data_IF_825037756182
#
_entry.id   IF_825037756182
#
_cell.length_a   1.000
_cell.length_b   1.000
_cell.length_c   1.000
_cell.angle_alpha   90.00
_cell.angle_beta   90.00
_cell.angle_gamma   90.00
#
_symmetry.space_group_name_H-M   'P 1'
#
loop_
_entity.id
_entity.type
_entity.pdbx_description
1 polymer ?
#
# COMPACT_ATOMS: atom_id res chain seq x y z
N UNK A 1 -24.91 -8.41 5.91
CA UNK A 1 -25.33 -7.34 4.77
C UNK A 1 -24.18 -8.91 3.46
N UNK A 2 -24.80 -9.15 2.09
CA UNK A 2 -24.32 -9.43 0.93
C UNK A 2 -23.21 -8.32 0.09
N UNK A 3 -21.98 -8.72 0.10
CA UNK A 3 -21.31 -7.83 -0.03
C UNK A 3 -20.17 -7.96 -1.38
N UNK A 4 -20.62 -7.59 -2.58
CA UNK A 4 -19.81 -8.15 -3.92
C UNK A 4 -18.79 -7.07 -4.66
N UNK A 5 -17.63 -7.56 -4.36
CA UNK A 5 -16.07 -7.26 -5.06
C UNK A 5 -16.35 -7.48 -6.58
N UNK A 6 -16.21 -6.60 -7.64
CA UNK A 6 -16.15 -6.95 -9.05
C UNK A 6 -14.53 -6.45 -9.34
N UNK A 7 -13.87 -7.23 -9.43
CA UNK A 7 -12.30 -6.74 -9.66
C UNK A 7 -11.95 -7.54 -11.22
N UNK A 8 -10.68 -6.74 -11.59
CA UNK A 8 -10.58 -7.35 -12.81
C UNK A 8 -9.03 -8.48 -12.21
N UNK A 9 -8.52 -8.39 -11.37
CA UNK A 9 -7.06 -9.41 -11.15
C UNK A 9 -7.29 -9.24 -9.40
N UNK A 10 -6.43 -10.09 -9.26
CA UNK A 10 -5.80 -10.24 -7.58
C UNK A 10 -4.28 -10.55 -7.68
N UNK A 11 -3.43 -9.31 -8.26
CA UNK A 11 -2.08 -9.65 -8.74
C UNK A 11 -1.71 -8.73 -7.25
N UNK A 12 0.11 -9.52 -7.45
CA UNK A 12 0.92 -8.98 -6.72
C UNK A 12 0.82 -7.23 -6.56
N UNK A 13 0.11 -6.64 -5.51
CA UNK A 13 -0.36 -4.83 -5.26
C UNK A 13 -1.08 -4.20 -4.54
N UNK A 14 -0.80 -3.50 -3.79
CA UNK A 14 -1.35 -2.36 -3.27
C UNK A 14 -2.78 -2.58 -3.10
N UNK A 15 -3.76 -2.28 -4.46
CA UNK A 15 -5.37 -2.19 -4.30
C UNK A 15 -5.55 -3.50 -4.26
N UNK A 16 -4.91 -4.77 -5.07
CA UNK A 16 -5.14 -5.79 -4.44
C UNK A 16 -4.92 -6.59 -3.21
N UNK A 17 -4.45 -5.79 -2.47
CA UNK A 17 -4.27 -6.59 -1.18
C UNK A 17 -4.89 -5.99 -0.77
N UNK A 18 -5.75 -4.34 -0.82
CA UNK A 18 -6.09 -3.99 0.02
C UNK A 18 -7.75 -4.82 -0.33
N UNK A 19 -7.85 -5.38 -1.24
CA UNK A 19 -9.35 -5.74 -1.40
C UNK A 19 -9.04 -7.29 -0.84
N UNK A 20 -8.01 -8.18 -1.00
CA UNK A 20 -7.83 -9.41 -0.53
C UNK A 20 -8.65 -9.56 1.47
N UNK A 21 -7.61 -8.44 1.87
CA UNK A 21 -7.71 -8.15 3.20
C UNK A 21 -9.08 -7.77 3.92
N UNK A 22 -9.40 -6.78 2.61
CA UNK A 22 -11.06 -6.33 3.57
C UNK A 22 -12.29 -7.18 3.11
N UNK A 23 -12.12 -8.15 1.91
CA UNK A 23 -12.59 -9.07 1.67
C UNK A 23 -13.15 -10.42 2.82
N UNK A 24 -11.83 -10.79 3.08
CA UNK A 24 -12.03 -11.48 4.16
C UNK A 24 -11.95 -10.80 5.82
N UNK A 25 -11.85 -9.83 6.40
CA UNK A 25 -12.19 -9.28 7.44
C UNK A 25 -13.78 -8.89 7.38
N UNK A 26 -13.82 -8.43 6.08
CA UNK A 26 -15.91 -8.84 6.33
C UNK A 26 -16.26 -10.13 6.09
N UNK A 27 -16.01 -11.01 5.59
CA UNK A 27 -16.20 -11.91 6.10
C UNK A 27 -16.07 -12.68 7.22
N UNK A 28 -15.05 -12.53 8.13
CA UNK A 28 -14.87 -12.53 9.48
C UNK A 28 -15.52 -11.92 10.49
N UNK A 29 -16.17 -10.87 10.08
CA UNK A 29 -17.43 -10.16 11.17
C UNK A 29 -18.94 -10.66 10.39
N UNK A 30 -18.88 -11.63 9.71
CA UNK A 30 -20.01 -12.70 9.65
C UNK A 30 -21.19 -11.71 8.38
N UNK A 31 -20.22 -11.10 7.39
CA UNK A 31 -20.99 -10.90 5.75
C UNK A 31 -21.05 -11.69 5.14
N UNK A 32 -21.95 -11.99 4.28
CA UNK A 32 -21.33 -12.70 2.71
C UNK A 32 -21.06 -12.27 2.04
N UNK A 33 -19.81 -12.53 1.89
CA UNK A 33 -18.75 -11.83 0.66
C UNK A 33 -18.36 -12.53 -0.29
N UNK A 34 -18.45 -11.88 -1.58
CA UNK A 34 -18.21 -12.72 -2.84
C UNK A 34 -17.41 -11.84 -3.40
N UNK A 35 -16.10 -12.28 -4.40
CA UNK A 35 -15.38 -11.79 -5.44
C UNK A 35 -15.59 -12.11 -6.08
N UNK A 36 -16.13 -11.24 -7.44
CA UNK A 36 -16.18 -11.45 -8.92
C UNK A 36 -15.66 -11.18 -9.87
N UNK A 37 -14.65 -12.06 -10.70
CA UNK A 37 -13.59 -11.85 -11.13
C UNK A 37 -13.87 -12.57 -12.51
N UNK A 38 -12.80 -11.85 -13.99
CA UNK A 38 -12.68 -12.42 -15.21
C UNK A 38 -11.83 -13.81 -14.81
N UNK A 39 -11.96 -15.11 -15.59
CA UNK A 39 -11.28 -16.04 -15.42
C UNK A 39 -9.50 -16.01 -15.72
N UNK A 40 -9.32 -15.09 -16.64
CA UNK A 40 -7.93 -14.73 -16.73
C UNK A 40 -7.44 -13.90 -16.05
N UNK A 41 -8.12 -13.32 -14.80
CA UNK A 41 -7.80 -12.61 -13.47
C UNK A 41 -6.54 -13.48 -12.72
N UNK A 42 -5.80 -12.96 -12.22
CA UNK A 42 -4.36 -13.39 -11.31
C UNK A 42 -5.23 -13.37 -10.06
N UNK A 43 -5.21 -14.37 -9.46
CA UNK A 43 -4.74 -14.76 -7.73
C UNK A 43 -3.79 -14.87 -6.66
N UNK A 44 -3.14 -13.65 -6.32
CA UNK A 44 -2.13 -14.50 -5.42
C UNK A 44 -2.19 -14.90 -4.25
N UNK A 45 -3.42 -14.00 -3.77
CA UNK A 45 -3.45 -14.52 -2.27
C UNK A 45 -4.78 -15.31 -2.06
N UNK A 46 -4.88 -16.22 -0.97
CA UNK A 46 -5.94 -17.11 -0.85
C UNK A 46 -7.47 -16.46 -0.14
N UNK A 47 -8.30 -16.21 -0.92
CA UNK A 47 -9.37 -15.66 -0.50
C UNK A 47 -10.01 -16.96 0.43
N UNK A 48 -10.60 -16.19 1.06
CA UNK A 48 -11.46 -16.95 2.18
C UNK A 48 -13.12 -17.10 2.06
N UNK A 49 -12.68 -15.67 1.22
CA UNK A 49 -14.57 -15.42 0.58
C UNK A 49 -14.86 -16.07 -1.02
N UNK A 50 -16.04 -16.44 -0.99
CA UNK A 50 -16.74 -16.93 -2.43
C UNK A 50 -15.83 -16.27 -3.13
N UNK A 51 -15.27 -16.91 -4.21
CA UNK A 51 -14.48 -16.55 -5.61
C UNK A 51 -15.35 -17.00 -6.51
N UNK A 52 -16.06 -15.90 -7.46
CA UNK A 52 -16.89 -16.50 -8.87
C UNK A 52 -16.32 -16.13 -10.15
N UNK A 53 -15.64 -16.89 -10.94
CA UNK A 53 -15.26 -16.95 -12.10
C UNK A 53 -15.79 -16.61 -13.00
N UNK A 54 -16.28 -15.38 -14.09
CA UNK A 54 -17.02 -15.46 -15.11
C UNK A 54 -15.42 -15.36 -16.36
N UNK A 55 -16.46 -15.29 -17.63
CA UNK A 55 -15.46 -14.60 -18.74
C UNK A 55 -15.49 -13.40 -19.10
N UNK A 56 -16.23 -12.25 -18.37
CA UNK A 56 -16.26 -10.82 -18.52
C UNK A 56 -17.07 -10.35 -17.44
N UNK A 57 -16.68 -9.18 -16.80
CA UNK A 57 -17.16 -8.35 -16.31
C UNK A 57 -18.35 -7.38 -16.73
N UNK A 58 -19.73 -8.13 -16.88
CA UNK A 58 -20.92 -7.59 -17.65
C UNK A 58 -21.82 -7.39 -16.42
N UNK A 59 -22.64 -6.21 -16.76
CA UNK A 59 -23.97 -6.24 -16.14
C UNK A 59 -24.60 -7.68 -15.21
N UNK A 60 -24.39 -8.19 -16.29
CA UNK A 60 -25.56 -9.85 -16.13
C UNK A 60 -24.52 -10.47 -15.06
N UNK A 61 -23.48 -10.74 -14.79
CA UNK A 61 -22.28 -11.28 -14.25
C UNK A 61 -22.20 -10.56 -12.99
N UNK A 62 -22.87 -9.49 -12.57
CA UNK A 62 -22.54 -9.45 -11.14
C UNK A 62 -23.69 -10.06 -10.50
N UNK A 63 -23.93 -10.75 -9.52
CA UNK A 63 -25.00 -11.28 -8.79
C UNK A 63 -25.25 -10.03 -7.92
N UNK A 64 -26.50 -10.21 -7.43
CA UNK A 64 -27.50 -9.24 -6.57
C UNK A 64 -26.74 -9.51 -4.68
N UNK A 65 -26.77 -8.03 -4.55
CA UNK A 65 -26.23 -8.05 -3.30
C UNK A 65 -26.57 -6.86 -2.20
N UNK A 66 -26.81 -6.24 -1.36
CA UNK A 66 -26.97 -5.30 -0.43
C UNK A 66 -26.24 -4.13 -1.08
N UNK A 67 -24.53 -4.47 -1.56
CA UNK A 67 -23.65 -3.60 -1.38
C UNK A 67 -22.60 -3.98 -2.54
N UNK A 68 -22.43 -3.57 -3.60
CA UNK A 68 -21.67 -3.85 -4.82
C UNK A 68 -20.45 -2.58 -4.66
N UNK A 69 -18.94 -2.87 -4.47
CA UNK A 69 -17.68 -1.84 -4.27
C UNK A 69 -16.96 -2.44 -5.24
N UNK A 70 -16.84 -1.53 -6.62
CA UNK A 70 -15.95 -1.54 -7.42
C UNK A 70 -14.71 -0.89 -7.39
N UNK A 71 -13.45 -1.21 -7.73
CA UNK A 71 -12.82 -0.57 -7.36
C UNK A 71 -11.67 0.07 -7.90
N UNK A 72 -11.95 -0.47 -9.13
CA UNK A 72 -11.31 0.02 -10.61
C UNK A 72 -11.70 0.71 -12.02
N UNK A 73 -11.77 2.16 -12.36
CA UNK A 73 -12.84 2.67 -13.79
C UNK A 73 -14.02 1.36 -14.37
N UNK A 74 -12.91 0.13 -15.15
CA UNK A 74 -13.46 -0.50 -15.71
C UNK A 74 -14.57 -1.41 -14.73
N UNK A 75 -14.34 -1.75 -13.27
CA UNK A 75 -15.51 -2.13 -13.00
C UNK A 75 -16.72 -1.81 -12.28
N UNK A 76 -16.64 -0.41 -12.34
CA UNK A 76 -17.91 1.04 -11.86
C UNK A 76 -18.97 0.60 -12.91
N UNK A 77 -19.01 0.29 -14.66
CA UNK A 77 -20.10 0.64 -15.08
C UNK A 77 -20.84 -0.43 -14.86
N UNK A 78 -19.71 -2.13 -14.94
CA UNK A 78 -20.81 -3.01 -14.39
C UNK A 78 -21.60 -3.41 -13.58
N UNK A 79 -20.89 -2.75 -12.43
CA UNK A 79 -21.28 -2.75 -11.43
C UNK A 79 -22.98 -2.08 -11.41
N UNK A 80 -22.59 -0.69 -11.97
CA UNK A 80 -24.08 0.10 -11.81
C UNK A 80 -25.08 0.24 -12.61
N UNK A 81 -24.41 -0.54 -14.18
CA UNK A 81 -25.58 -1.05 -15.17
C UNK A 81 -26.18 -2.20 -14.59
N UNK A 82 -25.71 -2.95 -13.55
CA UNK A 82 -26.63 -3.85 -12.58
C UNK A 82 -27.54 -3.96 -12.07
N UNK A 83 -27.72 -3.17 -11.64
CA UNK A 83 -29.15 -2.57 -10.74
C UNK A 83 -29.45 -3.82 -9.71
N UNK A 84 -27.95 -4.51 -9.43
CA UNK A 84 -27.99 -5.48 -8.18
C UNK A 84 -28.02 -5.08 -6.83
N UNK A 85 -27.87 -4.50 -6.66
CA UNK A 85 -27.60 -3.74 -5.09
C UNK A 85 -27.10 -2.04 -5.19
N UNK A 86 -26.83 -1.39 -4.08
CA UNK A 86 -26.47 -0.51 -3.67
C UNK A 86 -24.85 -0.17 -4.27
N UNK A 87 -24.37 0.23 -5.26
CA UNK A 87 -23.26 0.40 -5.45
C UNK A 87 -22.60 1.49 -4.51
N UNK A 88 -21.28 1.38 -4.29
CA UNK A 88 -20.48 2.63 -3.06
C UNK A 88 -19.15 1.89 -3.93
N UNK A 89 -18.52 3.05 -4.86
CA UNK A 89 -17.01 2.89 -5.27
C UNK A 89 -15.91 2.90 -4.56
N UNK A 90 -15.07 1.97 -4.52
CA UNK A 90 -13.41 1.98 -3.71
C UNK A 90 -12.62 2.65 -4.21
N UNK A 91 -12.35 3.38 -3.91
CA UNK A 91 -11.30 4.75 -4.74
C UNK A 91 -9.84 4.34 -4.20
N UNK A 92 -8.98 3.40 -4.58
CA UNK A 92 -7.83 3.13 -4.18
C UNK A 92 -6.67 3.41 -4.75
N UNK A 93 -6.86 4.77 -5.68
CA UNK A 93 -6.63 5.99 -6.19
C UNK A 93 -7.10 6.57 -7.08
N UNK A 94 -6.69 8.05 -7.59
CA UNK A 94 -7.52 8.66 -8.70
C UNK A 94 -6.95 8.04 -10.09
N UNK A 95 -7.42 7.01 -10.57
CA UNK A 95 -6.98 6.20 -11.90
C UNK A 95 -7.03 7.29 -13.26
N UNK A 96 -7.72 8.47 -13.16
CA UNK A 96 -7.31 9.34 -14.72
C UNK A 96 -5.82 9.92 -14.65
N UNK A 97 -5.67 9.54 -13.17
CA UNK A 97 -3.82 10.71 -13.18
C UNK A 97 -2.74 9.56 -14.55
N UNK A 98 -3.33 7.84 -14.34
CA UNK A 98 -2.29 7.11 -14.61
C UNK A 98 -2.56 5.98 -15.99
N UNK A 99 -4.12 5.68 -15.82
CA UNK A 99 -4.70 5.11 -17.14
C UNK A 99 -4.73 5.89 -18.64
N UNK A 100 -4.80 4.81 -19.75
CA UNK A 100 -4.80 4.95 -20.45
C UNK A 100 -5.58 5.65 -21.54
N UNK A 101 -7.40 5.89 -20.80
CA UNK A 101 -8.39 6.54 -20.84
C UNK A 101 -8.71 7.37 -19.64
N UNK A 102 -8.22 8.50 -19.28
CA UNK A 102 -8.55 9.35 -18.34
C UNK A 102 -9.71 9.80 -17.51
N UNK A 103 -10.77 10.22 -19.27
CA UNK A 103 -11.68 10.48 -19.47
C UNK A 103 -12.76 9.69 -18.95
N UNK A 104 -12.86 8.57 -19.44
CA UNK A 104 -13.39 7.66 -19.23
C UNK A 104 -13.54 7.34 -17.41
N UNK A 105 -12.07 7.14 -17.26
CA UNK A 105 -12.17 7.03 -15.94
C UNK A 105 -12.65 7.74 -14.58
N UNK A 106 -12.58 9.37 -15.11
CA UNK A 106 -13.34 10.31 -14.33
C UNK A 106 -15.00 10.56 -14.73
N UNK A 107 -15.02 10.36 -15.89
CA UNK A 107 -16.68 10.06 -15.46
C UNK A 107 -16.87 8.82 -14.40
N UNK A 108 -16.26 7.49 -14.24
CA UNK A 108 -17.03 6.59 -13.45
C UNK A 108 -16.88 7.39 -12.24
N UNK A 109 -16.41 8.35 -11.75
CA UNK A 109 -16.41 9.19 -10.29
C UNK A 109 -18.04 9.90 -10.24
N UNK A 110 -18.65 10.03 -11.22
CA UNK A 110 -19.64 11.51 -11.30
C UNK A 110 -21.32 10.44 -12.22
N UNK A 111 -21.10 9.60 -11.46
CA UNK A 111 -21.95 8.71 -11.94
C UNK A 111 -23.14 8.52 -10.44
N UNK A 112 -22.89 9.46 -9.62
CA UNK A 112 -24.03 9.41 -8.20
C UNK A 112 -23.26 8.81 -7.32
N UNK A 113 -22.69 7.19 -7.35
CA UNK A 113 -22.08 6.21 -6.75
C UNK A 113 -21.51 7.16 -5.12
N UNK A 114 -21.82 6.57 -3.85
CA UNK A 114 -21.11 7.04 -2.66
C UNK A 114 -19.45 6.83 -2.80
N UNK A 115 -18.72 7.30 -2.13
CA UNK A 115 -17.33 7.54 -2.67
C UNK A 115 -16.33 6.83 -1.19
N UNK A 116 -15.70 5.99 -0.94
CA UNK A 116 -15.06 5.56 0.02
C UNK A 116 -13.53 5.77 -0.66
N UNK A 117 -12.40 6.54 0.23
CA UNK A 117 -11.24 6.84 -0.33
C UNK A 117 -10.25 6.45 0.53
N UNK A 118 -9.05 5.77 0.31
CA UNK A 118 -8.31 5.68 1.73
C UNK A 118 -7.49 6.28 2.45
N UNK A 119 -6.74 7.78 2.05
CA UNK A 119 -6.40 8.73 2.84
C UNK A 119 -7.03 9.89 2.91
N UNK A 120 -6.59 10.91 3.92
CA UNK A 120 -7.10 12.48 3.69
C UNK A 120 -6.66 12.74 2.85
N UNK A 121 -5.31 12.65 2.40
CA UNK A 121 -4.88 13.15 1.08
C UNK A 121 -5.43 12.90 -0.11
N UNK A 122 -5.95 11.61 -0.24
CA UNK A 122 -6.77 10.98 -1.54
C UNK A 122 -8.02 11.95 -1.58
N UNK A 123 -8.64 12.20 -0.19
CA UNK A 123 -10.12 12.53 -0.38
C UNK A 123 -9.42 14.10 -0.76
N UNK A 124 -9.17 14.74 -0.06
CA UNK A 124 -8.57 15.92 -0.91
C UNK A 124 -8.70 15.90 -2.34
N UNK A 125 -7.48 15.06 -3.34
CA UNK A 125 -7.06 15.00 -3.90
C UNK A 125 -8.33 14.70 -5.00
N UNK A 126 -9.19 13.92 -5.16
CA UNK A 126 -10.91 13.54 -5.22
C UNK A 126 -11.71 14.98 -5.43
N UNK A 127 -11.57 15.44 -4.11
CA UNK A 127 -12.79 17.02 -4.07
C UNK A 127 -12.24 17.63 -5.15
N UNK A 128 -11.12 18.17 -5.14
CA UNK A 128 -10.18 19.07 -6.02
C UNK A 128 -10.49 18.47 -8.09
N UNK A 129 -10.56 16.90 -7.59
CA UNK A 129 -10.58 17.18 -9.43
C UNK A 129 -11.95 16.80 -9.58
N UNK A 130 -12.75 16.60 -8.99
CA UNK A 130 -14.34 16.16 -9.35
C UNK A 130 -15.03 16.88 -8.57
N UNK A 131 -14.65 17.87 -7.51
CA UNK A 131 -15.70 18.20 -6.65
C UNK A 131 -16.38 17.15 -5.82
N UNK A 132 -16.17 15.81 -5.89
CA UNK A 132 -16.84 14.95 -4.82
C UNK A 132 -16.52 14.98 -3.42
N UNK A 133 -17.66 14.72 -2.76
CA UNK A 133 -16.72 14.17 -1.15
C UNK A 133 -16.90 12.82 -1.25
N UNK A 134 -15.97 12.44 -0.47
CA UNK A 134 -15.52 10.83 -0.05
C UNK A 134 -15.43 10.42 1.82
N UNK A 135 -16.07 9.16 1.45
CA UNK A 135 -15.79 9.00 3.17
C UNK A 135 -14.65 8.45 3.16
N UNK A 136 -13.26 8.44 4.29
CA UNK A 136 -11.85 7.90 4.32
C UNK A 136 -12.36 6.74 5.58
N UNK A 137 -11.63 5.73 4.74
CA UNK A 137 -11.32 4.53 5.07
C UNK A 137 -9.89 3.97 4.62
N UNK A 138 -9.16 3.78 6.01
CA UNK A 138 -7.88 3.63 5.88
C UNK A 138 -7.52 2.19 5.91
N UNK A 139 -6.69 1.86 5.04
CA UNK A 139 -6.08 0.72 5.15
C UNK A 139 -5.37 0.00 6.02
N UNK A 140 -4.94 -0.96 6.67
CA UNK A 140 -4.59 -2.00 7.73
C UNK A 140 -3.29 -2.34 7.00
N UNK A 141 -3.15 -2.91 8.47
CA UNK A 141 -1.74 -3.90 8.36
C UNK A 141 -1.91 -5.55 8.60
N UNK A 142 -1.51 -6.36 7.95
CA UNK A 142 -2.01 -7.86 8.72
C UNK A 142 -0.54 -7.93 9.65
N UNK A 143 -0.82 -7.44 11.14
CA UNK A 143 -0.10 -7.84 12.16
C UNK A 143 0.20 -9.58 12.39
N UNK A 144 -0.08 -10.07 11.91
CA UNK A 144 -0.12 -11.07 12.03
C UNK A 144 1.26 -11.85 11.03
N UNK A 145 1.67 -11.43 10.32
CA UNK A 145 2.90 -11.73 9.19
C UNK A 145 3.41 -10.76 9.32
N UNK A 146 2.99 -9.16 9.21
CA UNK A 146 3.85 -8.12 9.67
C UNK A 146 4.35 -7.52 11.01
N UNK A 147 5.32 -8.34 11.40
CA UNK A 147 5.69 -8.55 13.14
C UNK A 147 7.08 -8.30 13.12
N UNK A 148 7.16 -8.37 14.15
CA UNK A 148 8.78 -8.53 14.51
C UNK A 148 9.52 -9.63 14.49
N UNK A 149 10.60 -10.30 14.01
CA UNK A 149 11.43 -11.41 13.70
C UNK A 149 12.20 -11.32 14.53
N UNK A 150 12.69 -12.42 14.77
CA UNK A 150 14.58 -13.00 15.52
C UNK A 150 15.18 -12.75 14.35
N UNK A 151 15.84 -11.67 14.66
CA UNK A 151 16.90 -10.61 13.72
C UNK A 151 18.20 -11.80 13.48
N UNK A 152 19.03 -12.25 12.89
CA UNK A 152 19.99 -12.72 12.40
C UNK A 152 21.46 -12.34 12.33
N UNK A 153 21.91 -12.20 12.96
CA UNK A 153 23.17 -11.38 13.48
C UNK A 153 23.84 -11.36 12.09
N UNK A 154 23.71 -9.96 11.18
CA UNK A 154 24.91 -10.23 9.79
C UNK A 154 26.47 -10.36 10.20
N UNK A 155 27.03 -10.87 9.51
CA UNK A 155 28.65 -11.33 9.62
C UNK A 155 29.28 -10.01 9.66
N UNK A 156 28.74 -8.92 8.89
CA UNK A 156 29.72 -7.88 9.17
C UNK A 156 29.74 -6.60 10.32
N UNK A 157 28.76 -7.02 11.44
CA UNK A 157 28.17 -6.04 12.01
C UNK A 157 27.63 -4.70 12.34
N UNK A 158 27.19 -4.41 10.74
CA UNK A 158 27.24 -3.40 10.12
C UNK A 158 25.24 -2.67 9.90
N UNK A 159 25.03 -2.06 10.26
CA UNK A 159 23.38 -1.65 10.26
C UNK A 159 22.86 -2.04 8.37
N UNK A 160 21.96 -2.51 8.41
CA UNK A 160 21.22 -3.23 7.73
C UNK A 160 20.50 -2.17 7.09
N UNK A 161 20.31 -1.37 5.78
CA UNK A 161 19.53 -0.57 5.23
C UNK A 161 18.48 -1.54 4.43
N UNK A 162 17.12 -1.17 4.08
CA UNK A 162 16.33 -2.23 3.25
C UNK A 162 15.48 -1.04 2.61
N UNK A 163 15.30 -1.22 1.16
CA UNK A 163 14.52 -0.82 0.21
C UNK A 163 13.86 -1.16 -0.83
N UNK A 164 12.87 -1.13 -1.35
CA UNK A 164 12.24 -1.40 -2.04
C UNK A 164 12.41 -0.72 -3.94
N UNK A 165 13.41 -1.47 -4.66
CA UNK A 165 13.42 -0.56 -5.94
C UNK A 165 11.88 -0.87 -6.73
N UNK A 166 11.74 -0.04 -7.69
CA UNK A 166 10.69 -0.26 -8.71
C UNK A 166 11.70 0.84 -9.92
N UNK A 167 11.36 -0.25 -10.72
CA UNK A 167 12.01 0.01 -12.18
C UNK A 167 11.62 1.47 -12.52
N UNK A 168 11.92 2.70 -12.91
CA UNK A 168 11.78 4.02 -13.32
C UNK A 168 11.46 3.64 -15.05
N UNK A 169 12.18 2.98 -15.58
CA UNK A 169 12.41 2.71 -17.35
C UNK A 169 10.78 1.98 -17.17
N UNK A 170 10.58 1.44 -16.45
CA UNK A 170 9.00 0.79 -16.70
C UNK A 170 8.33 1.91 -16.12
N UNK A 171 8.23 2.93 -16.19
CA UNK A 171 7.01 3.79 -15.51
C UNK A 171 6.76 4.50 -14.28
N UNK A 172 8.05 3.68 -13.39
CA UNK A 172 8.00 3.87 -11.78
C UNK A 172 8.92 5.10 -11.68
N UNK A 173 8.98 6.09 -12.17
CA UNK A 173 9.52 7.68 -12.05
C UNK A 173 9.44 8.17 -10.38
N UNK A 174 8.44 8.18 -10.46
CA UNK A 174 7.04 8.40 -9.03
C UNK A 174 7.72 7.81 -7.76
N UNK A 175 8.32 6.81 -7.80
CA UNK A 175 8.81 5.70 -6.86
C UNK A 175 9.72 6.25 -5.97
N UNK A 176 10.83 7.23 -6.81
CA UNK A 176 12.10 8.18 -5.91
C UNK A 176 13.09 7.34 -5.74
N UNK A 177 13.29 6.55 -6.86
CA UNK A 177 14.39 5.23 -6.64
C UNK A 177 15.64 6.24 -7.18
N UNK A 178 15.40 7.37 -8.08
CA UNK A 178 17.03 8.16 -8.09
C UNK A 178 17.47 9.28 -7.07
N UNK A 179 16.80 8.92 -6.24
CA UNK A 179 16.80 10.35 -5.14
C UNK A 179 16.93 8.80 -3.86
N UNK A 180 16.72 7.83 -4.20
CA UNK A 180 17.06 6.90 -2.97
C UNK A 180 18.72 6.73 -3.54
N UNK A 181 19.08 6.10 -4.41
CA UNK A 181 20.45 6.19 -4.64
C UNK A 181 21.08 6.91 -4.98
N UNK A 182 20.85 8.54 -5.23
CA UNK A 182 21.70 9.65 -5.22
C UNK A 182 22.00 9.70 -3.62
N UNK A 183 20.98 9.67 -2.66
CA UNK A 183 20.72 9.77 -0.60
C UNK A 183 22.23 8.63 -0.58
N UNK A 184 22.27 7.78 -0.87
CA UNK A 184 23.16 6.26 -0.90
C UNK A 184 24.31 6.76 -1.11
N UNK A 185 24.67 7.44 -2.83
CA UNK A 185 26.14 7.82 -3.19
C UNK A 185 26.79 8.68 -1.85
N UNK A 186 25.96 9.65 -1.21
CA UNK A 186 26.54 10.52 -0.46
C UNK A 186 26.81 9.80 0.92
N UNK A 187 26.39 8.53 0.95
CA UNK A 187 26.65 8.33 2.55
C UNK A 187 27.07 7.45 2.54
N UNK A 188 27.86 6.31 1.43
CA UNK A 188 28.82 5.41 1.15
C UNK A 188 30.05 5.81 1.83
N UNK A 189 30.64 7.09 1.81
CA UNK A 189 32.37 7.60 2.32
C UNK A 189 31.78 8.13 3.85
N UNK A 190 30.43 8.11 4.21
CA UNK A 190 30.37 8.72 6.03
C UNK A 190 30.16 7.29 6.57
N UNK A 191 29.46 6.85 6.35
CA UNK A 191 29.07 5.63 7.54
C UNK A 191 28.80 4.26 6.56
N UNK A 192 29.23 3.21 7.44
CA UNK A 192 29.52 1.66 6.65
C UNK A 192 28.12 1.19 7.25
N UNK A 193 27.48 0.84 6.43
CA UNK A 193 26.14 0.06 6.36
C UNK A 193 26.31 -0.87 5.13
N UNK A 194 25.48 -2.09 5.25
CA UNK A 194 24.66 -3.08 4.62
C UNK A 194 23.59 -2.41 3.89
N UNK A 195 23.32 -2.82 2.60
CA UNK A 195 22.25 -2.84 1.95
C UNK A 195 21.23 -3.98 1.50
N UNK A 196 20.43 -4.19 1.78
CA UNK A 196 19.25 -4.71 1.15
C UNK A 196 18.36 -4.14 0.18
N UNK A 197 18.05 -5.04 -1.21
CA UNK A 197 16.96 -3.94 -2.04
C UNK A 197 16.05 -5.50 -2.64
N UNK A 198 14.93 -5.11 -2.26
CA UNK A 198 14.03 -5.90 -3.16
C UNK A 198 13.70 -5.16 -4.48
N UNK A 199 13.96 -6.32 -5.39
CA UNK A 199 13.47 -6.07 -6.70
C UNK A 199 12.44 -6.42 -7.47
N UNK A 200 11.28 -6.38 -8.64
CA UNK A 200 10.76 -7.00 -9.53
C UNK A 200 11.48 -7.88 -10.22
N UNK A 201 10.89 -9.00 -10.45
CA UNK A 201 12.05 -10.32 -11.59
C UNK A 201 12.66 -9.73 -12.74
N UNK A 202 13.67 -9.81 -12.88
CA UNK A 202 14.43 -9.18 -14.43
C UNK A 202 14.91 -7.93 -14.44
N UNK A 203 14.89 -7.40 -13.62
CA UNK A 203 15.05 -6.13 -13.06
C UNK A 203 16.49 -5.97 -12.43
N UNK A 204 17.43 -5.22 -13.39
CA UNK A 204 19.06 -4.88 -12.97
C UNK A 204 19.37 -3.74 -12.67
N UNK A 205 19.72 -3.30 -11.60
CA UNK A 205 20.26 -1.77 -11.44
C UNK A 205 21.57 -1.63 -10.35
N UNK A 206 22.20 -0.27 -11.23
CA UNK A 206 23.33 -0.20 -10.58
C UNK A 206 23.69 0.27 -9.22
N UNK A 207 24.19 0.12 -8.08
CA UNK A 207 23.98 0.91 -6.75
C UNK A 207 25.18 1.36 -6.64
N UNK A 208 25.47 2.16 -5.81
CA UNK A 208 26.27 3.17 -5.36
C UNK A 208 27.70 2.53 -4.70
N UNK A 209 26.67 1.14 -4.02
CA UNK A 209 27.40 0.72 -3.10
C UNK A 209 27.11 -0.82 -3.28
N UNK A 210 27.77 -2.16 -2.68
CA UNK A 210 27.44 -3.12 -2.78
C UNK A 210 25.96 -3.94 -2.17
N UNK A 211 25.37 -4.64 -2.62
CA UNK A 211 23.91 -5.00 -2.03
C UNK A 211 23.44 -6.36 -2.33
N UNK A 212 22.66 -6.69 -1.28
CA UNK A 212 22.08 -7.54 -1.54
C UNK A 212 20.84 -7.82 -2.22
N UNK A 213 20.84 -8.15 -3.24
CA UNK A 213 19.26 -8.19 -4.15
C UNK A 213 18.80 -9.22 -3.86
N UNK A 214 16.95 -9.04 -3.87
CA UNK A 214 16.11 -9.82 -3.40
C UNK A 214 14.54 -10.35 -4.22
N UNK A 215 14.86 -10.78 -4.40
CA UNK A 215 12.87 -10.55 -5.10
C UNK A 215 12.18 -11.53 -3.98
N UNK A 216 10.88 -11.24 -3.84
CA UNK A 216 10.37 -11.34 -2.99
C UNK A 216 8.65 -12.10 -3.62
N UNK A 217 8.03 -12.91 -3.13
CA UNK A 217 6.74 -14.07 -3.68
C UNK A 217 5.68 -13.75 -2.60
N UNK A 218 6.12 -13.26 -1.59
CA UNK A 218 5.11 -13.47 -0.76
C UNK A 218 5.05 -12.39 0.30
N UNK A 219 4.04 -11.90 1.25
CA UNK A 219 4.13 -11.27 2.37
C UNK A 219 5.03 -12.00 3.31
N UNK A 220 4.84 -12.97 3.76
CA UNK A 220 6.01 -13.28 4.59
C UNK A 220 7.43 -13.09 3.86
N UNK A 221 8.01 -13.48 3.39
CA UNK A 221 9.39 -13.13 2.57
C UNK A 221 9.67 -11.51 2.75
N UNK A 222 8.50 -11.01 2.66
CA UNK A 222 8.52 -9.19 2.38
C UNK A 222 8.89 -9.12 4.12
N UNK A 223 7.93 -9.75 5.01
CA UNK A 223 8.28 -9.08 6.34
C UNK A 223 9.32 -9.62 7.32
N UNK A 224 9.83 -11.15 6.74
CA UNK A 224 11.29 -10.90 7.05
C UNK A 224 12.11 -9.95 6.38
N UNK A 225 12.29 -9.36 5.48
CA UNK A 225 13.25 -8.16 4.92
C UNK A 225 12.80 -7.11 6.13
N UNK A 226 11.86 -6.61 6.20
CA UNK A 226 11.44 -5.92 7.25
C UNK A 226 12.18 -5.63 8.65
N UNK A 227 11.86 -6.78 8.57
CA UNK A 227 12.29 -7.35 10.42
C UNK A 227 14.14 -7.33 10.19
N UNK A 228 14.82 -8.16 9.43
CA UNK A 228 16.06 -7.80 9.06
C UNK A 228 16.29 -6.62 8.92
N UNK A 229 15.94 -5.71 8.63
CA UNK A 229 16.35 -4.54 8.71
C UNK A 229 16.74 -3.52 9.90
N UNK A 230 17.69 -2.72 9.97
CA UNK A 230 18.21 -1.64 11.03
C UNK A 230 16.96 -0.38 10.50
N UNK A 231 16.64 0.12 8.96
CA UNK A 231 15.90 0.91 8.40
C UNK A 231 15.54 0.66 7.49
N UNK A 232 14.14 0.83 7.26
CA UNK A 232 13.48 0.88 5.73
C UNK A 232 13.13 2.54 5.25
N UNK A 233 13.95 2.47 4.13
CA UNK A 233 13.56 4.34 3.27
C UNK A 233 12.58 3.25 2.33
N UNK A 234 11.87 4.75 1.84
CA UNK A 234 10.84 4.63 1.48
C UNK A 234 10.70 6.80 0.55
N UNK A 235 10.70 6.25 -0.52
CA UNK A 235 11.15 7.68 -1.13
C UNK A 235 9.60 8.33 -2.25
N UNK A 236 8.29 7.66 -2.63
CA UNK A 236 7.64 8.26 -3.59
C UNK A 236 7.52 9.43 -3.40
N UNK A 237 7.03 9.55 -4.13
CA UNK A 237 6.55 11.76 -4.44
C UNK A 237 5.42 11.68 -4.14
N UNK A 238 4.86 10.73 -4.41
CA UNK A 238 3.11 10.68 -4.16
C UNK A 238 2.21 9.32 -4.16
N UNK A 239 1.67 8.77 -3.18
CA UNK A 239 0.73 7.44 -3.01
C UNK A 239 -0.84 8.27 -2.38
N UNK A 240 -1.57 7.39 -2.78
CA UNK A 240 -2.86 7.57 -2.59
C UNK A 240 -2.91 6.70 -0.81
N UNK A 241 -1.97 6.14 -0.22
CA UNK A 241 -1.70 5.69 0.91
C UNK A 241 -0.29 4.86 1.33
N UNK A 242 0.19 4.64 0.65
CA UNK A 242 1.81 4.09 0.81
C UNK A 242 1.72 3.06 2.27
N UNK A 243 1.74 1.56 1.88
CA UNK A 243 1.49 0.22 2.94
C UNK A 243 2.91 0.20 2.96
N UNK A 244 3.50 0.23 2.24
CA UNK A 244 5.08 -0.27 2.76
C UNK A 244 5.57 0.31 4.20
N UNK A 245 5.57 1.77 4.15
CA UNK A 245 5.87 2.17 5.78
C UNK A 245 5.34 2.18 7.13
N UNK A 246 4.09 0.98 7.06
CA UNK A 246 3.02 0.89 7.59
C UNK A 246 3.56 -0.68 8.13
N UNK A 247 3.87 -1.42 7.27
CA UNK A 247 4.35 -2.64 6.96
C UNK A 247 5.57 -3.01 8.00
N UNK A 248 6.74 -1.90 7.39
CA UNK A 248 8.00 -1.64 8.15
C UNK A 248 8.00 -1.85 9.37
N UNK A 249 7.10 -0.52 10.22
CA UNK A 249 6.87 -0.18 11.20
C UNK A 249 5.86 -1.25 12.02
N UNK A 250 5.31 -2.05 11.27
CA UNK A 250 4.81 -3.55 11.86
C UNK A 250 5.57 -4.41 12.36
N UNK A 251 6.72 -4.66 11.55
CA UNK A 251 7.55 -5.60 11.55
C UNK A 251 9.00 -5.04 12.56
N UNK A 252 8.58 -3.86 13.49
CA UNK A 252 9.38 -2.94 14.49
C UNK A 252 11.20 -2.83 13.74
N UNK A 253 11.04 -2.68 12.21
CA UNK A 253 11.78 -1.39 11.98
C UNK A 253 11.64 0.22 12.06
N UNK A 254 12.71 0.83 11.84
CA UNK A 254 12.83 2.21 12.10
C UNK A 254 12.23 2.58 10.58
N UNK A 255 11.60 4.06 10.47
CA UNK A 255 11.61 4.10 9.06
C UNK A 255 11.91 5.59 8.42
N UNK A 256 12.58 5.57 7.76
CA UNK A 256 12.65 6.71 6.64
C UNK A 256 11.96 6.98 5.77
N UNK A 257 10.89 8.11 5.50
CA UNK A 257 10.26 7.97 4.55
C UNK A 257 9.92 9.78 4.11
N UNK A 258 9.76 10.13 2.97
CA UNK A 258 9.12 10.56 2.16
C UNK A 258 7.68 11.11 2.32
N UNK A 259 7.55 12.81 2.30
CA UNK A 259 5.79 13.16 2.50
C UNK A 259 5.34 12.63 1.00
N UNK A 260 4.63 11.26 0.84
CA UNK A 260 3.76 11.44 -0.05
C UNK A 260 2.46 11.76 -0.27
N UNK A 261 1.57 11.99 0.69
CA UNK A 261 0.46 12.67 0.62
C UNK A 261 -0.37 11.46 1.59
N UNK A 262 -0.74 10.49 1.01
CA UNK A 262 -1.63 9.26 1.95
C UNK A 262 -0.96 8.66 3.17
N UNK A 263 0.18 8.76 3.84
CA UNK A 263 1.32 8.70 3.95
C UNK A 263 0.94 9.32 5.64
N UNK A 264 0.79 10.35 5.48
CA UNK A 264 0.51 11.71 6.30
C UNK A 264 -1.14 11.32 7.63
N UNK A 265 -1.86 10.05 6.98
CA UNK A 265 -2.85 10.02 7.98
C UNK A 265 -1.99 8.78 9.65
N UNK A 266 -1.03 8.31 9.06
CA UNK A 266 -0.31 7.24 10.11
C UNK A 266 1.04 7.66 10.46
N UNK A 267 1.81 8.83 10.19
CA UNK A 267 3.45 9.02 9.79
C UNK A 267 3.42 9.98 10.70
N UNK A 268 4.30 10.23 11.80
CA UNK A 268 4.59 11.71 13.22
C UNK A 268 6.06 11.86 13.02
N UNK A 269 6.46 12.70 12.26
CA UNK A 269 7.61 13.17 12.03
C UNK A 269 8.52 13.12 13.74
N UNK A 270 9.43 12.52 13.56
CA UNK A 270 10.50 12.30 14.94
C UNK A 270 10.04 11.49 16.07
N UNK A 271 8.37 10.40 15.56
CA UNK A 271 7.93 10.14 17.09
C UNK A 271 8.00 8.23 16.25
N UNK A 272 7.35 8.20 15.19
CA UNK A 272 7.32 6.83 14.50
C UNK A 272 7.90 7.00 13.38
N UNK A 273 8.50 8.11 12.72
CA UNK A 273 9.44 7.69 11.97
C UNK A 273 10.31 9.15 11.57
N UNK A 274 10.76 9.24 10.66
CA UNK A 274 11.55 10.50 9.81
C UNK A 274 11.20 10.66 8.79
N UNK A 275 10.15 12.02 8.70
CA UNK A 275 9.66 12.34 7.29
C UNK A 275 10.23 13.68 6.95
N UNK A 276 10.83 13.38 5.20
CA UNK A 276 11.63 14.01 4.71
C UNK A 276 10.91 14.55 3.20
N UNK A 277 11.02 15.92 2.88
CA UNK A 277 10.73 16.58 1.42
C UNK A 277 9.93 15.37 0.51
N UNK A 278 9.94 14.81 -0.48
CA UNK A 278 10.00 14.22 -1.88
C UNK A 278 10.40 15.16 -2.72
N UNK A 279 11.86 14.42 -3.37
CA UNK A 279 12.46 14.68 -4.34
C UNK A 279 13.97 15.29 -3.42
N UNK A 280 14.02 15.71 -2.05
CA UNK A 280 15.77 15.95 -1.28
C UNK A 280 16.47 14.79 -0.88
N UNK A 281 17.06 14.38 -2.19
CA UNK A 281 17.78 13.71 -1.57
C UNK A 281 18.94 13.71 -0.52
N UNK A 282 19.26 15.22 -0.30
CA UNK A 282 20.42 15.46 0.82
C UNK A 282 19.44 15.45 2.04
N UNK A 283 18.44 15.75 2.56
CA UNK A 283 17.55 15.71 3.65
C UNK A 283 17.09 14.09 3.79
N UNK A 284 17.03 13.49 2.69
CA UNK A 284 17.04 12.03 2.90
C UNK A 284 18.29 11.38 3.55
N UNK A 285 19.51 11.47 2.42
CA UNK A 285 20.71 11.13 3.25
C UNK A 285 21.13 11.76 4.28
N UNK A 286 20.62 12.82 5.01
CA UNK A 286 21.11 13.54 6.55
C UNK A 286 20.28 12.20 7.76
N UNK A 287 18.63 12.13 7.21
CA UNK A 287 17.79 11.27 7.91
C UNK A 287 18.20 9.95 8.07
N UNK A 288 18.78 9.23 7.08
CA UNK A 288 19.09 8.23 7.18
C UNK A 288 20.71 8.25 7.85
N UNK A 289 21.63 8.97 7.35
CA UNK A 289 22.52 9.09 8.22
C UNK A 289 22.24 9.23 9.83
N UNK A 290 21.63 9.97 10.28
CA UNK A 290 21.32 9.85 12.00
C UNK A 290 20.66 8.92 12.47
N UNK A 291 20.33 7.96 11.87
CA UNK A 291 19.39 7.14 12.41
C UNK A 291 20.53 5.49 12.25
N UNK A 292 21.12 5.88 11.30
CA UNK A 292 23.23 4.86 11.24
C UNK A 292 23.67 4.98 12.77
N UNK A 293 23.71 6.01 13.19
CA UNK A 293 24.71 6.69 14.26
C UNK A 293 24.19 6.92 15.22
N UNK A 294 22.64 7.13 15.28
CA UNK A 294 21.92 6.87 16.79
C UNK A 294 21.42 5.89 16.97
N UNK A 295 21.83 4.56 17.91
CA UNK A 295 20.95 3.87 18.28
C UNK A 295 19.87 3.62 18.59
N UNK A 296 19.98 4.62 20.08
CA UNK A 296 18.85 5.17 21.21
C UNK A 296 17.72 5.41 20.34
N UNK A 297 17.93 6.36 19.23
CA UNK A 297 17.08 7.12 18.31
C UNK A 297 15.93 6.48 17.30
N UNK A 298 17.05 5.46 16.62
CA UNK A 298 16.34 4.11 15.86
C UNK A 298 15.59 3.43 16.44
N UNK A 299 15.86 2.83 17.69
CA UNK A 299 15.09 1.86 18.93
C UNK A 299 13.63 2.54 19.13
N UNK A 300 14.21 3.73 19.16
CA UNK A 300 13.00 4.57 19.90
C UNK A 300 12.01 4.56 18.98
N UNK A 301 11.84 5.17 17.86
CA UNK A 301 11.36 5.11 16.20
C UNK A 301 10.41 3.64 16.18
N UNK A 302 11.63 3.12 16.12
CA UNK A 302 10.90 1.30 15.45
C UNK A 302 10.05 0.92 16.87
N UNK A 303 10.24 1.20 17.84
CA UNK A 303 9.31 0.39 19.24
C UNK A 303 8.14 1.60 19.03
N UNK A 304 8.25 2.76 18.69
CA UNK A 304 7.00 3.78 18.89
C UNK A 304 6.03 3.49 17.84
N UNK A 305 6.67 3.24 15.92
CA UNK A 305 6.07 2.61 15.09
C UNK A 305 5.47 1.51 15.40
N UNK A 306 5.87 0.92 15.68
CA UNK A 306 5.11 -1.10 16.01
C UNK A 306 4.45 -0.99 16.94
N UNK A 307 4.29 -0.28 18.17
CA UNK A 307 3.31 -0.30 19.25
C UNK A 307 1.96 0.70 18.43
N UNK A 308 2.28 1.63 17.34
CA UNK A 308 1.22 2.61 16.41
C UNK A 308 0.57 1.88 15.75
N UNK A 309 1.20 0.66 14.93
CA UNK A 309 0.45 -0.24 14.32
C UNK A 309 0.02 -1.16 14.73
N UNK A 310 -0.27 -1.54 15.98
CA UNK A 310 -0.88 -2.04 16.19
C UNK A 310 -2.71 -2.36 16.43
N UNK A 311 -3.34 -0.92 16.35
CA UNK A 311 -4.44 -0.02 16.13
C UNK A 311 -4.69 -0.26 14.54
N UNK A 312 -3.87 -0.61 13.99
CA UNK A 312 -4.12 -0.37 12.12
C UNK A 312 -4.46 -1.46 11.57
N UNK A 313 -5.06 -2.15 11.76
CA UNK A 313 -5.79 -3.43 11.74
C UNK A 313 -6.82 -3.75 10.50
N UNK A 314 -6.80 -4.63 9.51
CA UNK A 314 -7.79 -4.93 8.69
C UNK A 314 -9.18 -4.85 9.07
N UNK A 315 -9.06 -5.64 10.61
CA UNK A 315 -10.65 -5.60 11.16
C UNK A 315 -10.98 -4.23 11.38
N UNK A 316 -10.02 -3.22 11.49
CA UNK A 316 -10.34 -1.76 12.32
C UNK A 316 -10.82 -1.24 10.32
N UNK A 317 -10.34 -1.27 9.43
CA UNK A 317 -10.96 -1.23 7.97
C UNK A 317 -12.33 -1.68 7.65
N UNK A 318 -11.94 -3.05 8.29
CA UNK A 318 -13.70 -3.83 8.41
C UNK A 318 -14.72 -3.17 9.20
N UNK A 319 -14.55 -2.43 10.23
CA UNK A 319 -15.04 -1.95 11.13
C UNK A 319 -15.56 -0.50 10.58
N UNK A 320 -14.64 0.48 9.72
CA UNK A 320 -15.14 1.33 9.00
C UNK A 320 -16.07 1.14 8.09
N UNK A 321 -15.70 0.42 6.90
CA UNK A 321 -16.49 0.08 6.03
C UNK A 321 -17.89 -0.66 6.68
N UNK A 322 -18.13 -1.17 7.37
CA UNK A 322 -19.31 -1.71 8.26
C UNK A 322 -20.40 -0.56 8.50
N UNK A 323 -19.32 0.18 9.25
CA UNK A 323 -20.29 1.51 9.51
C UNK A 323 -20.77 2.74 8.51
N UNK A 324 -19.40 2.85 7.61
CA UNK A 324 -20.02 3.19 6.42
C UNK A 324 -21.63 3.03 5.64
N UNK A 325 -21.12 1.81 4.73
CA UNK A 325 -22.37 1.14 4.66
C UNK A 325 -23.70 0.56 4.96
N UNK A 326 -23.34 0.85 6.42
CA UNK A 326 -25.13 1.05 7.14
C UNK A 326 -25.41 2.16 7.56
N UNK A 327 -24.73 3.45 7.16
CA UNK A 327 -25.17 4.63 7.01
C UNK A 327 -25.78 5.15 5.85
N UNK A 328 -25.81 4.06 4.79
CA UNK A 328 -26.54 4.65 3.56
C UNK A 328 -27.99 3.89 3.48
#
# INVERSE_FOLDING_TARGET
MKIVFPVLSLEMGGGARFIYHLANALQDKGHEVEVVMPQKGAQVWPLRTKLRRVSELTPSSIPSADFILPNFYLTVKPAWESQKGQVVRLSLGYEPLWVPDPETAKQTYLIGAPIMSISQWHRQLLLKETGLESTVINAGVDTLTFRPYPKRSLATGRKNIFYIMRDPASGYTWKGGSEFLKAINLLKNQVDFDLTVSIPENAYFAYPVPCQMKTTTSDLEMAQLYAQADLFVYTSYFEAFGLPPLEAMACGTAVVTTDCGGNRDYVINGENCLLVPPSDFEQLSTAIYRLLRNDAERQRIASVGHTFTQTWTWQRTADQVEAFLRSL
#
